data_IF_212244774084
#
_entry.id   IF_212244774084
#
_cell.length_a   1.000
_cell.length_b   1.000
_cell.length_c   1.000
_cell.angle_alpha   90.00
_cell.angle_beta   90.00
_cell.angle_gamma   90.00
#
_symmetry.space_group_name_H-M   'P 1'
#
loop_
_entity.id
_entity.type
_entity.pdbx_description
1 polymer ?
#
# COMPACT_ATOMS: atom_id res chain seq x y z
N UNK A 1 47.23 28.81 -14.65
CA UNK A 1 46.36 29.46 -13.73
C UNK A 1 44.77 29.09 -14.06
N UNK A 2 44.75 29.53 -15.93
CA UNK A 2 43.28 29.24 -16.50
C UNK A 2 42.83 27.90 -16.52
N UNK A 3 43.40 26.94 -16.97
CA UNK A 3 43.35 25.29 -17.04
C UNK A 3 42.63 25.00 -15.72
N UNK A 4 43.22 25.81 -14.62
CA UNK A 4 43.10 24.70 -13.68
C UNK A 4 41.99 24.88 -12.84
N UNK A 5 41.21 26.43 -13.27
CA UNK A 5 39.93 26.99 -12.86
C UNK A 5 38.56 26.05 -13.90
N UNK A 6 38.88 25.94 -14.82
CA UNK A 6 38.47 24.73 -15.89
C UNK A 6 38.23 23.43 -15.28
N UNK A 7 39.04 22.89 -14.29
CA UNK A 7 39.15 21.43 -13.93
C UNK A 7 38.14 21.29 -12.59
N UNK A 8 38.69 22.61 -11.97
CA UNK A 8 37.45 22.85 -10.59
C UNK A 8 35.67 23.03 -10.97
N UNK A 9 35.96 24.11 -12.41
CA UNK A 9 34.12 23.88 -12.79
C UNK A 9 33.75 22.69 -13.46
N UNK A 10 34.31 21.66 -13.67
CA UNK A 10 34.30 20.89 -14.22
C UNK A 10 33.38 19.57 -12.51
N UNK A 11 34.47 19.55 -12.02
CA UNK A 11 33.64 19.09 -10.51
C UNK A 11 32.65 19.42 -9.61
N UNK A 12 31.83 20.69 -10.13
CA UNK A 12 30.72 21.67 -9.71
C UNK A 12 29.75 20.94 -10.42
N UNK A 13 30.06 20.19 -11.31
CA UNK A 13 28.61 19.59 -12.38
C UNK A 13 28.76 18.13 -12.24
N UNK A 14 28.22 17.40 -11.32
CA UNK A 14 26.42 17.35 -10.69
C UNK A 14 26.33 16.69 -9.99
N UNK A 15 26.21 16.73 -8.44
CA UNK A 15 25.92 15.87 -7.46
C UNK A 15 24.46 16.13 -7.43
N UNK A 16 23.66 14.67 -8.27
CA UNK A 16 22.17 14.92 -8.25
C UNK A 16 21.91 14.04 -7.30
N UNK A 17 21.14 15.28 -6.33
CA UNK A 17 20.44 14.49 -4.97
C UNK A 17 19.31 14.18 -5.97
N UNK A 18 19.18 12.72 -6.10
CA UNK A 18 17.64 12.07 -6.60
C UNK A 18 16.54 12.47 -5.21
N UNK A 19 15.85 13.66 -5.18
CA UNK A 19 14.92 14.22 -4.58
C UNK A 19 13.66 13.41 -5.28
N UNK A 20 12.89 12.57 -4.46
CA UNK A 20 12.42 11.81 -4.52
C UNK A 20 10.76 12.42 -3.75
N UNK A 21 9.90 12.80 -4.75
CA UNK A 21 8.42 13.60 -3.75
C UNK A 21 7.17 12.37 -4.02
N UNK A 22 6.89 12.23 -3.11
CA UNK A 22 5.81 11.31 -3.10
C UNK A 22 4.43 12.06 -2.41
N UNK A 23 3.39 11.91 -3.39
CA UNK A 23 2.32 12.91 -3.15
C UNK A 23 0.92 11.69 -2.43
N UNK A 24 0.16 11.58 -1.67
CA UNK A 24 -0.56 10.98 -1.18
C UNK A 24 -2.09 12.40 -0.86
N UNK A 25 -2.58 11.62 -1.93
CA UNK A 25 -3.56 12.94 -1.75
C UNK A 25 -4.88 12.61 -1.10
N UNK A 26 -5.53 11.40 -0.33
CA UNK A 26 -6.03 10.88 0.82
C UNK A 26 -5.72 10.06 1.93
N UNK A 27 -5.91 9.83 2.87
CA UNK A 27 -5.33 9.33 4.26
C UNK A 27 -6.65 8.87 4.87
N UNK A 28 -6.92 7.29 4.83
CA UNK A 28 -8.15 6.70 5.28
C UNK A 28 -7.76 5.94 6.46
N UNK A 29 -8.74 6.24 7.80
CA UNK A 29 -8.75 5.36 8.91
C UNK A 29 -9.85 4.26 8.98
N UNK A 30 -9.51 3.13 8.52
CA UNK A 30 -10.29 1.79 8.74
C UNK A 30 -10.64 1.14 9.70
N UNK A 31 -11.51 0.82 9.93
CA UNK A 31 -12.07 -0.14 11.01
C UNK A 31 -12.14 -1.57 10.64
N UNK A 32 -11.40 -2.38 11.16
CA UNK A 32 -11.38 -4.06 10.61
C UNK A 32 -11.71 -4.71 11.93
N UNK A 33 -12.84 -5.70 11.94
CA UNK A 33 -12.96 -6.86 13.37
C UNK A 33 -12.17 -7.32 12.72
N UNK A 34 -11.55 -7.71 14.68
CA UNK A 34 -10.84 -8.87 15.45
C UNK A 34 -11.63 -9.61 16.07
N UNK A 35 -12.01 -10.82 15.11
CA UNK A 35 -13.29 -11.89 15.28
C UNK A 35 -11.69 -13.12 16.75
N UNK A 36 -10.70 -13.37 16.88
CA UNK A 36 -10.19 -13.42 17.85
C UNK A 36 -9.84 -12.70 18.89
N UNK A 37 -9.95 -11.16 19.04
CA UNK A 37 -9.82 -10.74 19.97
C UNK A 37 -11.39 -10.37 20.54
N UNK A 38 -12.11 -10.60 19.61
CA UNK A 38 -13.35 -9.57 19.87
C UNK A 38 -13.63 -8.53 19.91
N UNK A 39 -12.56 -7.43 19.44
CA UNK A 39 -12.23 -6.42 19.55
C UNK A 39 -12.26 -5.34 17.96
N UNK A 40 -12.37 -4.17 17.65
CA UNK A 40 -12.03 -3.48 16.34
C UNK A 40 -10.54 -2.71 16.13
N UNK A 41 -9.66 -3.36 15.37
CA UNK A 41 -8.59 -2.54 15.28
C UNK A 41 -8.72 -1.51 14.45
N UNK A 42 -7.86 -0.55 14.26
CA UNK A 42 -8.05 0.64 12.92
C UNK A 42 -6.40 0.72 12.47
N UNK A 43 -6.74 0.62 11.14
CA UNK A 43 -5.49 0.95 10.31
C UNK A 43 -5.49 2.26 9.74
N UNK A 44 -3.91 2.78 9.30
CA UNK A 44 -4.64 4.12 8.63
C UNK A 44 -3.63 4.00 7.41
N UNK A 45 -4.78 4.22 6.08
CA UNK A 45 -4.16 3.85 4.74
C UNK A 45 -3.71 5.05 4.00
N UNK A 46 -2.63 6.10 3.77
CA UNK A 46 -2.69 6.71 2.06
C UNK A 46 -2.79 6.32 1.27
N UNK A 47 -3.26 6.98 0.50
CA UNK A 47 -3.69 6.64 -0.98
C UNK A 47 -3.27 7.50 -2.18
N UNK A 48 -2.49 7.68 -2.83
CA UNK A 48 -1.93 8.48 -4.05
C UNK A 48 -3.28 8.11 -5.45
N UNK A 49 -4.01 9.35 -5.90
CA UNK A 49 -5.04 8.96 -6.66
C UNK A 49 -4.46 8.12 -8.06
N UNK A 50 -3.30 8.18 -8.04
CA UNK A 50 -2.71 7.72 -9.34
C UNK A 50 -2.29 6.32 -9.45
N UNK A 51 -2.63 5.95 -8.50
CA UNK A 51 -2.23 4.56 -7.77
C UNK A 51 -0.82 3.67 -8.04
N UNK A 52 -0.18 5.03 -7.56
CA UNK A 52 1.45 4.81 -7.71
C UNK A 52 2.08 4.78 -5.95
N UNK A 53 1.17 5.12 -4.96
CA UNK A 53 1.81 5.11 -3.99
C UNK A 53 0.64 4.43 -2.95
N UNK A 54 1.11 3.72 -1.94
CA UNK A 54 0.14 3.79 -0.91
C UNK A 54 1.09 3.75 -0.02
N UNK A 55 1.05 4.80 1.56
CA UNK A 55 1.34 5.20 2.37
C UNK A 55 0.83 4.58 3.72
N UNK A 56 1.53 4.54 4.73
CA UNK A 56 1.38 3.71 6.03
C UNK A 56 1.95 4.37 7.44
N UNK A 57 2.04 4.83 8.63
CA UNK A 57 2.64 4.99 9.67
C UNK A 57 1.69 4.25 10.54
N UNK A 58 1.11 3.47 10.20
CA UNK A 58 0.25 2.64 11.33
C UNK A 58 0.63 1.66 12.78
N UNK A 59 0.48 2.42 13.91
CA UNK A 59 1.25 1.22 14.60
C UNK A 59 0.99 -0.08 14.90
N UNK A 60 0.33 -0.71 13.64
CA UNK A 60 0.29 -2.07 14.22
C UNK A 60 1.09 -2.43 12.74
N UNK A 61 0.66 -2.09 11.63
CA UNK A 61 1.32 -2.28 10.60
C UNK A 61 3.06 -2.56 10.45
N UNK A 62 3.50 -1.20 10.96
CA UNK A 62 4.85 -0.66 11.44
C UNK A 62 5.63 -1.53 11.99
N UNK A 63 5.37 -1.66 13.31
CA UNK A 63 5.91 -2.43 14.39
C UNK A 63 5.86 -4.18 14.25
N UNK A 64 4.30 -4.88 13.54
CA UNK A 64 4.77 -5.79 13.04
C UNK A 64 5.97 -5.91 11.81
N UNK A 65 5.87 -5.18 11.23
CA UNK A 65 6.45 -4.94 10.00
C UNK A 65 8.53 -4.81 10.29
N UNK A 66 8.62 -4.02 11.55
CA UNK A 66 9.71 -3.40 12.08
C UNK A 66 9.75 -4.97 12.63
N UNK A 67 9.46 -5.76 13.35
CA UNK A 67 9.47 -6.59 14.10
C UNK A 67 10.75 -7.98 13.10
N UNK A 68 9.91 -7.98 11.67
CA UNK A 68 9.92 -8.92 11.10
C UNK A 68 11.14 -8.78 10.59
N UNK A 69 12.01 -7.29 9.94
CA UNK A 69 12.94 -7.49 9.22
C UNK A 69 13.99 -6.89 10.00
N UNK A 70 13.75 -5.71 11.05
CA UNK A 70 14.99 -5.07 11.81
C UNK A 70 15.09 -5.16 13.38
N UNK A 71 14.15 -5.66 14.34
CA UNK A 71 14.05 -5.68 15.46
C UNK A 71 14.51 -7.19 15.88
N UNK A 72 14.49 -8.62 15.67
CA UNK A 72 14.59 -9.84 15.93
C UNK A 72 14.03 -9.74 17.28
N UNK A 73 12.35 -9.67 17.34
CA UNK A 73 12.06 -9.50 18.44
C UNK A 73 11.92 -8.81 19.80
N UNK A 74 12.76 -7.51 19.56
CA UNK A 74 12.22 -6.33 20.85
C UNK A 74 11.49 -5.67 20.62
N UNK A 75 10.38 -5.60 21.53
CA UNK A 75 9.23 -4.82 21.94
C UNK A 75 9.38 -3.32 21.17
N UNK A 76 8.26 -2.66 20.77
CA UNK A 76 8.38 -0.81 20.14
C UNK A 76 9.66 -0.32 20.88
N UNK A 77 10.26 0.56 20.19
CA UNK A 77 11.07 1.65 20.20
C UNK A 77 10.25 2.66 20.92
N UNK A 78 9.72 3.24 21.97
CA UNK A 78 8.98 4.77 22.65
C UNK A 78 10.16 5.83 21.47
N UNK A 79 9.09 6.32 21.29
CA UNK A 79 9.46 7.50 20.40
C UNK A 79 10.00 6.94 18.84
N UNK A 80 9.65 5.77 18.51
CA UNK A 80 10.33 6.00 17.33
C UNK A 80 9.13 5.94 16.30
N UNK A 81 9.69 6.99 14.96
CA UNK A 81 8.74 7.29 13.68
C UNK A 81 9.09 5.89 12.26
N UNK A 82 7.82 5.58 12.30
CA UNK A 82 7.83 4.15 10.95
C UNK A 82 6.76 4.46 10.41
N UNK A 83 7.75 4.67 9.25
CA UNK A 83 6.56 5.21 7.74
C UNK A 83 7.19 4.18 6.69
N UNK A 84 6.13 3.15 6.30
CA UNK A 84 6.38 2.29 4.64
C UNK A 84 5.48 3.09 3.65
N UNK A 85 6.16 2.98 2.39
CA UNK A 85 5.47 3.72 1.40
C UNK A 85 5.54 2.31 0.16
N UNK A 86 4.59 2.06 -0.45
CA UNK A 86 4.61 0.95 -1.30
C UNK A 86 4.40 1.16 -2.59
N UNK A 87 5.25 1.52 -3.44
CA UNK A 87 5.14 1.84 -5.19
C UNK A 87 5.14 0.55 -5.72
N UNK A 88 3.84 0.78 -6.47
CA UNK A 88 2.90 -0.24 -6.91
C UNK A 88 3.75 -0.41 -8.21
N UNK A 89 4.35 1.11 -8.69
CA UNK A 89 4.60 1.38 -10.40
C UNK A 89 6.10 -0.16 -10.34
N UNK A 90 6.90 -0.44 -9.11
CA UNK A 90 8.15 -0.44 -9.21
C UNK A 90 8.11 -1.53 -8.39
N UNK A 91 6.88 -2.17 -7.47
CA UNK A 91 7.16 -3.06 -6.66
C UNK A 91 8.13 -3.30 -5.31
N UNK A 92 8.61 -1.87 -5.10
CA UNK A 92 9.34 -1.48 -3.98
C UNK A 92 8.36 -1.33 -2.39
N UNK A 93 8.79 -1.39 -1.83
CA UNK A 93 8.79 -1.37 -0.05
C UNK A 93 10.04 0.25 0.12
N UNK A 94 9.44 1.41 0.31
CA UNK A 94 10.22 1.94 1.02
C UNK A 94 10.17 2.37 2.50
N UNK A 95 11.05 2.18 3.53
CA UNK A 95 10.60 2.79 4.51
C UNK A 95 12.16 3.68 4.71
N UNK A 96 11.08 4.39 6.11
CA UNK A 96 11.59 5.48 6.68
C UNK A 96 11.63 4.89 8.41
N UNK A 97 12.65 4.62 9.02
CA UNK A 97 12.61 4.48 10.21
C UNK A 97 13.70 5.36 10.99
N UNK A 98 13.07 5.94 12.20
CA UNK A 98 13.78 6.66 13.15
C UNK A 98 13.47 6.59 14.53
N UNK A 99 14.68 5.95 15.07
CA UNK A 99 14.32 5.78 16.59
C UNK A 99 15.82 6.60 17.44
N UNK A 100 15.65 7.18 18.50
CA UNK A 100 16.48 7.94 19.27
C UNK A 100 16.95 8.86 17.70
N UNK A 101 18.63 9.11 18.08
CA UNK A 101 19.29 9.36 16.69
C UNK A 101 19.70 9.05 15.56
N UNK A 102 19.18 7.15 15.47
CA UNK A 102 18.90 6.85 14.19
C UNK A 102 18.39 7.03 13.31
N UNK A 103 18.68 6.92 12.19
CA UNK A 103 17.48 6.79 10.97
C UNK A 103 17.72 6.09 10.09
N UNK A 104 17.17 4.72 9.57
CA UNK A 104 17.05 3.85 8.80
C UNK A 104 16.20 4.25 7.88
N UNK A 105 17.01 4.34 6.32
CA UNK A 105 16.01 4.50 4.76
C UNK A 105 16.52 3.40 4.21
N UNK A 106 15.78 2.42 3.90
CA UNK A 106 15.37 1.15 3.11
C UNK A 106 14.91 1.15 1.63
N UNK A 107 15.62 0.92 0.51
CA UNK A 107 14.24 1.16 -0.90
C UNK A 107 14.40 -0.15 -1.34
N UNK A 108 13.58 -1.21 -0.72
CA UNK A 108 13.58 -2.56 -0.79
C UNK A 108 12.63 -3.24 -2.32
N UNK A 109 13.65 -4.27 -3.27
CA UNK A 109 13.03 -4.56 -4.06
C UNK A 109 12.04 -5.53 -3.19
N UNK A 110 10.12 -5.94 -3.37
CA UNK A 110 9.85 -6.81 -2.53
C UNK A 110 9.99 -8.08 -2.38
N UNK A 111 10.20 -8.68 -3.96
CA UNK A 111 10.18 -9.85 -4.77
C UNK A 111 11.66 -10.51 -4.06
N UNK A 112 12.66 -9.64 -3.19
CA UNK A 112 13.69 -10.06 -2.64
C UNK A 112 13.60 -10.23 -0.83
N UNK A 113 12.68 -9.68 -0.49
CA UNK A 113 12.45 -9.79 1.18
C UNK A 113 11.00 -10.46 1.73
N UNK A 114 9.95 -10.98 0.92
CA UNK A 114 9.03 -11.79 1.10
C UNK A 114 9.39 -13.45 0.88
N UNK A 115 9.16 -14.23 1.37
CA UNK A 115 9.70 -15.58 2.17
C UNK A 115 8.40 -16.21 0.35
N UNK A 116 8.95 -17.03 0.42
CA UNK A 116 8.17 -18.03 -0.78
C UNK A 116 7.66 -18.97 0.19
N UNK A 117 6.33 -19.58 -0.08
CA UNK A 117 6.00 -20.80 0.99
C UNK A 117 4.86 -21.45 -0.38
N UNK A 118 4.93 -22.59 -0.70
CA UNK A 118 4.53 -22.88 -1.92
C UNK A 118 3.35 -23.61 -1.28
N UNK A 119 2.98 -23.41 0.08
CA UNK A 119 1.32 -23.92 0.54
C UNK A 119 0.63 -22.95 -0.08
N UNK A 120 -0.70 -23.47 -0.29
CA UNK A 120 -2.24 -22.75 -1.20
C UNK A 120 -1.33 -22.28 -2.65
N UNK A 121 -0.73 -22.70 -3.15
CA UNK A 121 -0.15 -22.27 -5.29
C UNK A 121 -1.56 -22.53 -5.47
N UNK A 122 -2.19 -21.29 -6.35
CA UNK A 122 -3.21 -21.20 -6.94
C UNK A 122 -2.54 -21.21 -8.58
N UNK A 123 -2.93 -22.82 -8.84
CA UNK A 123 -2.25 -22.68 -10.08
C UNK A 123 -3.31 -22.74 -11.46
N UNK A 124 -4.45 -22.03 -11.35
CA UNK A 124 -5.55 -22.39 -12.12
C UNK A 124 -5.97 -20.47 -12.67
N UNK A 125 -6.60 -19.81 -13.49
CA UNK A 125 -6.76 -18.90 -13.66
C UNK A 125 -7.81 -18.54 -13.25
N UNK A 126 -8.28 -17.83 -12.28
CA UNK A 126 -9.34 -16.93 -11.46
C UNK A 126 -9.60 -15.53 -11.75
N UNK A 127 -11.20 -15.61 -12.87
CA UNK A 127 -11.63 -14.08 -12.94
C UNK A 127 -12.75 -13.72 -12.12
N UNK A 128 -11.82 -12.53 -11.52
CA UNK A 128 -12.87 -11.76 -10.33
C UNK A 128 -14.13 -10.86 -11.08
N UNK A 129 -15.09 -11.22 -11.28
CA UNK A 129 -16.41 -10.40 -11.51
C UNK A 129 -16.88 -9.27 -11.01
N UNK A 130 -16.84 -8.09 -11.30
CA UNK A 130 -17.45 -6.96 -10.84
C UNK A 130 -18.77 -6.76 -11.36
N UNK A 131 -19.74 -7.28 -10.28
CA UNK A 131 -21.34 -6.44 -10.73
C UNK A 131 -21.72 -5.57 -9.92
N UNK A 132 -22.24 -4.10 -10.49
CA UNK A 132 -22.54 -3.04 -9.95
C UNK A 132 -24.33 -3.43 -9.79
N UNK A 133 -24.58 -3.61 -8.34
CA UNK A 133 -25.98 -3.79 -7.70
C UNK A 133 -26.77 -2.50 -8.10
N UNK A 134 -26.69 -1.20 -8.21
CA UNK A 134 -27.53 -0.22 -8.41
C UNK A 134 -28.06 0.26 -6.84
N UNK A 135 -26.88 0.12 -5.73
CA UNK A 135 -27.26 0.69 -4.45
C UNK A 135 -26.76 1.73 -3.99
N UNK A 136 -26.80 2.71 -3.37
CA UNK A 136 -26.17 3.95 -2.91
C UNK A 136 -26.17 3.26 -1.38
N UNK A 137 -25.23 3.33 -1.08
CA UNK A 137 -24.86 3.53 0.41
C UNK A 137 -23.91 4.45 1.03
N UNK A 138 -24.14 5.32 1.87
CA UNK A 138 -23.19 6.34 2.23
C UNK A 138 -22.59 6.08 3.60
N UNK A 139 -21.13 6.04 3.71
CA UNK A 139 -20.00 5.59 4.67
C UNK A 139 -19.60 6.83 4.79
N UNK A 140 -19.14 7.05 6.22
CA UNK A 140 -19.15 8.39 6.64
C UNK A 140 -19.84 9.49 6.03
N UNK A 141 -19.06 10.34 5.16
CA UNK A 141 -19.99 11.36 4.57
C UNK A 141 -20.28 10.93 3.49
N UNK A 142 -19.40 10.29 3.06
CA UNK A 142 -19.78 10.15 0.91
C UNK A 142 -20.86 9.08 0.67
N UNK A 143 -20.97 9.72 -0.32
CA UNK A 143 -22.26 8.60 -1.60
C UNK A 143 -21.56 7.75 -1.84
N UNK A 144 -21.89 6.61 -1.58
CA UNK A 144 -21.11 5.42 -2.51
C UNK A 144 -21.75 4.25 -3.77
N UNK A 145 -21.31 4.30 -4.51
CA UNK A 145 -21.70 3.09 -5.33
C UNK A 145 -21.79 1.93 -5.01
N UNK A 146 -22.16 0.51 -4.88
CA UNK A 146 -21.94 -0.78 -4.23
C UNK A 146 -22.26 -1.66 -5.33
N UNK A 147 -21.35 -2.70 -5.19
CA UNK A 147 -20.51 -3.32 -6.38
C UNK A 147 -20.64 -5.01 -5.29
N UNK A 148 -20.71 -6.12 -6.14
CA UNK A 148 -20.57 -7.43 -5.62
C UNK A 148 -18.97 -7.79 -6.45
N UNK A 149 -18.71 -8.69 -5.80
CA UNK A 149 -17.18 -8.76 -6.29
C UNK A 149 -16.80 -10.58 -5.94
N UNK A 150 -17.06 -11.39 -7.31
CA UNK A 150 -16.76 -12.76 -7.05
C UNK A 150 -16.12 -13.34 -8.01
N UNK A 151 -15.49 -14.30 -7.77
CA UNK A 151 -15.13 -15.36 -8.97
C UNK A 151 -16.11 -15.99 -9.70
N UNK A 152 -15.78 -16.05 -10.99
CA UNK A 152 -16.54 -17.05 -12.09
C UNK A 152 -17.15 -18.07 -12.06
N UNK A 153 -16.03 -18.88 -10.89
CA UNK A 153 -16.53 -20.21 -11.21
C UNK A 153 -17.63 -20.27 -9.58
N UNK A 154 -17.58 -19.28 -8.59
CA UNK A 154 -18.54 -19.56 -7.69
C UNK A 154 -19.29 -18.29 -7.37
N UNK A 155 -20.10 -17.51 -7.92
CA UNK A 155 -20.99 -16.48 -8.02
C UNK A 155 -21.61 -16.09 -6.64
N UNK A 156 -21.48 -17.17 -5.51
CA UNK A 156 -22.38 -17.56 -4.65
C UNK A 156 -21.81 -17.12 -3.61
N UNK A 157 -20.24 -17.00 -3.32
CA UNK A 157 -19.13 -16.61 -2.40
C UNK A 157 -18.71 -14.71 -2.78
N UNK A 158 -19.85 -14.07 -3.16
CA UNK A 158 -19.62 -12.37 -3.60
C UNK A 158 -19.78 -11.44 -1.99
N UNK A 159 -18.60 -10.91 -1.81
CA UNK A 159 -18.00 -9.83 -1.07
C UNK A 159 -18.85 -8.63 -1.76
N UNK A 160 -19.46 -7.97 -0.91
CA UNK A 160 -19.79 -6.88 -1.73
C UNK A 160 -18.86 -5.34 -0.91
N UNK A 161 -18.91 -4.35 -1.91
CA UNK A 161 -17.81 -3.75 -1.99
C UNK A 161 -18.76 -2.36 -1.89
N UNK A 162 -18.49 -0.61 -1.07
CA UNK A 162 -19.13 0.07 -1.48
C UNK A 162 -17.84 1.19 -1.75
N UNK A 163 -17.59 1.75 -3.06
CA UNK A 163 -16.71 2.92 -3.86
C UNK A 163 -17.17 4.19 -3.66
N UNK A 164 -16.07 5.21 -3.11
CA UNK A 164 -16.61 6.61 -3.14
C UNK A 164 -16.07 7.14 -4.54
N UNK A 165 -17.04 6.97 -5.80
CA UNK A 165 -16.99 7.53 -7.31
C UNK A 165 -16.39 9.06 -7.13
N UNK A 166 -16.62 9.96 -6.42
CA UNK A 166 -15.88 11.11 -6.36
C UNK A 166 -14.29 11.38 -5.97
N UNK A 167 -13.94 10.32 -5.32
CA UNK A 167 -12.44 10.18 -4.67
C UNK A 167 -11.75 9.51 -5.56
N UNK A 168 -10.98 10.18 -6.72
CA UNK A 168 -10.43 9.06 -7.53
C UNK A 168 -9.12 8.33 -6.87
N UNK A 169 -9.37 7.14 -7.27
CA UNK A 169 -8.49 5.72 -6.76
C UNK A 169 -8.44 5.10 -8.36
N UNK A 170 -7.12 4.15 -8.49
CA UNK A 170 -7.04 3.13 -9.63
C UNK A 170 -7.23 1.73 -8.60
N UNK A 171 -7.72 1.37 -8.67
CA UNK A 171 -7.91 -0.03 -7.44
C UNK A 171 -7.45 -0.94 -8.17
N UNK A 172 -7.31 -0.79 -9.50
CA UNK A 172 -7.39 -2.38 -10.32
C UNK A 172 -5.49 -1.90 -10.29
N UNK A 173 -5.16 -1.40 -10.09
CA UNK A 173 -3.41 -1.19 -9.67
C UNK A 173 -3.24 -1.65 -8.77
N UNK A 174 -3.62 -0.94 -7.88
CA UNK A 174 -3.11 -1.93 -6.28
C UNK A 174 -3.32 -3.24 -6.15
N UNK A 175 -4.81 -3.49 -6.54
CA UNK A 175 -5.32 -4.93 -5.99
C UNK A 175 -4.11 -6.00 -6.99
N UNK A 176 -4.08 -5.19 -8.51
CA UNK A 176 -3.05 -6.76 -9.31
C UNK A 176 -2.23 -6.84 -8.82
N UNK A 177 -1.45 -5.45 -8.06
CA UNK A 177 -0.04 -5.90 -7.65
C UNK A 177 0.07 -6.46 -5.95
N UNK A 178 -1.00 -5.99 -5.61
CA UNK A 178 -1.16 -6.89 -4.05
C UNK A 178 -1.03 -8.19 -4.36
N UNK A 179 -2.32 -8.51 -5.58
CA UNK A 179 -2.37 -10.02 -5.86
C UNK A 179 -1.62 -10.65 -6.74
N UNK A 180 -0.54 -9.79 -7.55
CA UNK A 180 0.46 -10.20 -7.92
C UNK A 180 1.52 -10.81 -6.85
N UNK A 181 1.47 -9.64 -5.89
CA UNK A 181 2.58 -10.25 -4.63
C UNK A 181 2.24 -11.74 -4.16
N UNK A 182 1.31 -12.28 -3.91
CA UNK A 182 0.41 -12.66 -3.08
C UNK A 182 0.52 -14.15 -3.71
N UNK A 183 0.38 -14.58 -4.98
CA UNK A 183 0.48 -15.13 -5.85
C UNK A 183 2.23 -15.75 -6.27
N UNK A 184 3.04 -14.82 -6.18
CA UNK A 184 4.78 -14.81 -6.05
C UNK A 184 4.98 -15.79 -4.93
N UNK A 185 4.18 -15.02 -3.52
CA UNK A 185 4.42 -15.69 -1.98
C UNK A 185 4.54 -17.26 -2.32
N UNK A 186 2.81 -17.80 -3.25
CA UNK A 186 3.17 -18.98 -2.99
C UNK A 186 3.35 -19.82 -3.97
N UNK A 187 4.42 -19.38 -5.23
CA UNK A 187 5.15 -20.08 -6.54
C UNK A 187 3.22 -20.55 -7.34
N UNK A 188 2.76 -19.36 -7.11
CA UNK A 188 1.32 -20.25 -8.09
C UNK A 188 1.98 -20.12 -9.26
N UNK A 189 1.21 -20.70 -10.27
CA UNK A 189 1.40 -20.77 -11.71
C UNK A 189 0.27 -19.84 -12.56
N UNK A 190 -0.92 -19.47 -11.76
CA UNK A 190 -2.02 -19.15 -11.99
C UNK A 190 -2.34 -17.92 -12.27
N UNK A 191 -3.16 -17.19 -12.99
CA UNK A 191 -3.43 -15.94 -12.74
C UNK A 191 -4.77 -15.19 -12.67
N UNK A 192 -4.57 -14.26 -11.37
CA UNK A 192 -5.97 -14.04 -10.90
C UNK A 192 -5.85 -12.42 -11.96
N UNK A 193 -7.25 -12.32 -12.38
CA UNK A 193 -7.61 -11.13 -12.95
C UNK A 193 -8.69 -10.53 -12.46
N UNK A 194 -8.76 -9.33 -12.37
CA UNK A 194 -10.05 -8.18 -11.73
C UNK A 194 -10.53 -7.04 -12.48
N UNK A 195 -11.63 -6.47 -12.40
CA UNK A 195 -11.91 -5.41 -13.23
C UNK A 195 -12.93 -4.92 -11.85
N UNK A 196 -11.88 -3.86 -11.16
CA UNK A 196 -12.72 -3.20 -9.44
C UNK A 196 -12.90 -1.59 -10.98
N UNK A 197 -14.09 -1.25 -10.19
CA UNK A 197 -14.38 0.39 -10.30
C UNK A 197 -13.54 1.06 -10.03
N UNK A 198 -13.03 2.29 -10.71
CA UNK A 198 -12.31 3.37 -10.06
C UNK A 198 -13.02 4.00 -8.73
N UNK A 199 -12.23 4.86 -8.13
CA UNK A 199 -12.89 5.18 -6.85
C UNK A 199 -12.26 4.77 -5.59
N UNK A 200 -12.19 5.59 -4.58
CA UNK A 200 -11.84 4.88 -2.85
C UNK A 200 -13.01 3.78 -2.39
N UNK A 201 -12.11 2.45 -1.88
CA UNK A 201 -13.21 1.60 -1.19
C UNK A 201 -12.92 1.97 -0.33
N UNK A 202 -13.93 2.67 0.22
CA UNK A 202 -14.64 2.60 1.69
C UNK A 202 -15.13 1.19 2.60
N UNK A 203 -15.77 0.65 1.93
CA UNK A 203 -16.50 -0.65 2.99
C UNK A 203 -16.21 -1.98 2.14
N UNK A 204 -16.36 -3.14 2.66
CA UNK A 204 -16.21 -4.24 2.96
C UNK A 204 -16.80 -5.37 3.13
N UNK A 205 -18.04 -5.65 2.84
CA UNK A 205 -18.46 -7.11 3.99
C UNK A 205 -18.62 -8.14 3.15
N UNK A 206 -18.89 -9.47 4.01
CA UNK A 206 -18.83 -10.88 3.43
C UNK A 206 -20.35 -11.35 2.94
N UNK A 207 -19.95 -12.56 2.53
CA UNK A 207 -21.62 -13.03 2.03
C UNK A 207 -22.54 -13.05 2.59
N UNK A 208 -22.32 -12.88 4.10
CA UNK A 208 -23.52 -12.97 4.84
C UNK A 208 -23.82 -11.70 5.49
N UNK A 209 -23.54 -10.30 4.63
CA UNK A 209 -23.36 -8.92 5.25
C UNK A 209 -22.46 -8.16 6.61
N UNK A 210 -21.84 -9.68 7.02
CA UNK A 210 -20.77 -9.27 8.30
C UNK A 210 -19.65 -7.90 7.30
N UNK A 211 -19.50 -6.64 8.24
CA UNK A 211 -18.39 -5.97 7.99
C UNK A 211 -16.99 -6.79 7.84
N UNK A 212 -16.26 -6.90 6.98
CA UNK A 212 -14.54 -6.70 6.67
C UNK A 212 -13.75 -6.02 6.90
N UNK A 213 -14.15 -4.60 6.71
CA UNK A 213 -13.26 -3.06 6.67
C UNK A 213 -15.19 -2.78 6.14
N UNK A 214 -14.32 -1.09 7.48
CA UNK A 214 -15.36 -0.39 7.19
C UNK A 214 -14.53 1.40 7.24
N UNK A 215 -14.25 2.04 6.48
CA UNK A 215 -13.83 2.97 6.66
C UNK A 215 -14.65 4.16 7.79
N UNK A 216 -13.74 4.96 9.26
CA UNK A 216 -13.96 5.49 9.84
C UNK A 216 -13.97 7.10 9.41
N UNK A 217 -13.06 7.54 8.80
CA UNK A 217 -12.73 9.09 8.37
C UNK A 217 -11.72 9.02 7.15
N UNK A 218 -11.97 9.65 6.77
CA UNK A 218 -11.15 10.42 5.47
C UNK A 218 -10.78 11.22 5.36
N UNK A 219 -9.57 11.55 5.16
CA UNK A 219 -8.82 12.78 5.63
C UNK A 219 -8.35 13.40 3.72
N UNK A 220 -8.41 14.10 3.35
CA UNK A 220 -8.60 14.93 1.85
C UNK A 220 -7.25 15.67 1.76
N UNK A 221 -6.48 15.73 3.38
CA UNK A 221 -5.34 16.79 2.77
C UNK A 221 -4.59 16.00 2.24
N UNK A 222 -4.17 16.86 0.79
CA UNK A 222 -2.74 16.32 0.70
C UNK A 222 -1.62 16.25 1.44
N UNK A 223 -0.43 15.33 1.61
CA UNK A 223 0.38 14.88 2.25
C UNK A 223 1.43 14.68 0.91
N UNK A 224 2.56 15.51 1.53
CA UNK A 224 4.08 15.73 0.20
C UNK A 224 5.24 14.63 1.17
N UNK A 225 5.40 13.77 0.67
CA UNK A 225 6.97 13.15 1.50
C UNK A 225 7.82 13.40 0.64
N UNK A 226 8.99 14.06 1.38
CA UNK A 226 10.35 14.32 0.41
C UNK A 226 11.19 13.39 0.62
N UNK A 227 11.86 12.96 0.06
CA UNK A 227 12.68 11.83 0.44
C UNK A 227 13.96 12.60 -0.61
N UNK A 228 15.09 13.31 0.29
CA UNK A 228 16.23 13.56 -0.27
C UNK A 228 17.60 13.11 0.09
N UNK A 229 18.12 12.12 -0.86
CA UNK A 229 19.59 11.71 -0.85
C UNK A 229 20.62 11.81 -1.52
N UNK A 230 21.88 11.82 -1.63
CA UNK A 230 22.21 12.47 -1.98
C UNK A 230 23.70 11.42 -1.88
N UNK A 231 24.22 10.19 -2.97
CA UNK A 231 24.93 9.43 -2.87
C UNK A 231 26.23 9.59 -4.17
N UNK A 232 27.78 9.77 -3.87
CA UNK A 232 28.45 9.95 -4.71
C UNK A 232 29.20 8.79 -4.64
N UNK A 233 29.65 7.79 -5.66
CA UNK A 233 30.55 6.99 -5.72
C UNK A 233 31.53 7.46 -6.72
N UNK A 234 32.73 7.40 -6.12
CA UNK A 234 33.50 7.60 -6.76
C UNK A 234 35.05 6.78 -6.82
N UNK A 235 35.16 6.02 -7.77
CA UNK A 235 36.64 5.36 -8.07
C UNK A 235 38.07 6.28 -7.58
#
# INVERSE_FOLDING_TARGET
MKKLLFIFLLTTLVSFSQETVIDIDYTVDYAIPNERKKTIDTISIGFDKDGKYLWTNDDLLTNEFGKSVFLGGANKIEGSQFNLIYSAENDKLIIFFKFAESIIYANLDIENILPVDEKDAINENINLITEDIKEEDSVVDFKTSTYKLYPDFEPSEAITISVADNLNCKNNVFFSKFVGLMLRMTSSKGQITVDLPDGLILKALDEKGSVLIEAINVDNTKKTLTINHSFKITE
#
